data_IF_939927076490
#
_entry.id   IF_939927076490
#
_cell.length_a   1.000
_cell.length_b   1.000
_cell.length_c   1.000
_cell.angle_alpha   90.00
_cell.angle_beta   90.00
_cell.angle_gamma   90.00
#
_symmetry.space_group_name_H-M   'P 1'
#
loop_
_entity.id
_entity.type
_entity.pdbx_description
1 polymer ?
#
# COMPACT_ATOMS: atom_id res chain seq x y z
N UNK A 1 25.64 77.01 -18.25
CA UNK A 1 24.90 75.78 -17.42
C UNK A 1 24.12 74.55 -18.10
N UNK A 2 24.41 73.16 -17.45
CA UNK A 2 23.58 72.34 -17.76
C UNK A 2 24.14 71.59 -18.67
N UNK A 3 25.09 70.77 -19.38
CA UNK A 3 24.80 69.43 -19.96
C UNK A 3 24.27 68.08 -19.09
N UNK A 4 23.16 67.78 -19.80
CA UNK A 4 22.97 66.59 -19.07
C UNK A 4 23.27 65.45 -20.02
N UNK A 5 24.22 64.45 -19.94
CA UNK A 5 24.12 62.95 -20.68
C UNK A 5 23.25 62.30 -20.01
N UNK A 6 22.49 61.57 -21.08
CA UNK A 6 21.48 60.51 -20.57
C UNK A 6 22.44 59.06 -21.21
N UNK A 7 22.47 58.25 -19.48
CA UNK A 7 22.60 57.00 -19.92
C UNK A 7 22.03 56.16 -19.93
N UNK A 8 21.85 55.27 -21.06
CA UNK A 8 21.19 54.08 -21.37
C UNK A 8 21.74 52.86 -20.70
N UNK A 9 20.89 52.59 -19.62
CA UNK A 9 21.03 50.93 -18.65
C UNK A 9 20.72 50.02 -19.74
N UNK A 10 21.46 49.52 -20.22
CA UNK A 10 21.50 47.72 -20.96
C UNK A 10 20.88 46.72 -20.05
N UNK A 11 19.67 46.55 -20.23
CA UNK A 11 19.57 45.52 -19.23
C UNK A 11 19.73 44.03 -19.79
N UNK A 12 20.57 43.63 -20.16
CA UNK A 12 20.91 41.81 -20.19
C UNK A 12 20.00 41.25 -19.32
N UNK A 13 18.65 40.96 -19.85
CA UNK A 13 17.68 39.43 -19.42
C UNK A 13 18.84 38.22 -20.14
N UNK A 14 19.15 37.31 -18.78
CA UNK A 14 19.61 36.37 -19.03
C UNK A 14 18.80 35.28 -19.37
N UNK A 15 18.05 34.62 -20.08
CA UNK A 15 17.66 33.48 -20.19
C UNK A 15 18.13 31.97 -20.12
N UNK A 16 17.67 31.93 -18.57
CA UNK A 16 18.64 30.35 -18.40
C UNK A 16 17.58 29.19 -18.68
N UNK A 17 18.15 29.18 -19.90
CA UNK A 17 16.92 28.14 -20.67
C UNK A 17 17.93 26.77 -19.92
N UNK A 18 17.05 25.71 -18.67
CA UNK A 18 17.46 24.58 -18.26
C UNK A 18 16.82 23.53 -18.96
N UNK A 19 17.77 23.00 -20.12
CA UNK A 19 17.10 21.73 -20.61
C UNK A 19 16.18 21.25 -19.34
N UNK A 20 15.05 20.98 -18.91
CA UNK A 20 14.32 19.92 -18.42
C UNK A 20 14.81 18.27 -19.39
N UNK A 21 15.69 18.02 -18.94
CA UNK A 21 16.33 16.33 -18.94
C UNK A 21 14.88 15.89 -18.27
N UNK A 22 14.22 15.71 -19.13
CA UNK A 22 13.41 14.54 -18.46
C UNK A 22 14.09 12.71 -18.21
N UNK A 23 14.66 13.11 -16.84
CA UNK A 23 15.37 12.07 -16.73
C UNK A 23 14.45 11.11 -16.72
N UNK A 24 14.39 10.14 -17.83
CA UNK A 24 13.66 8.47 -17.95
C UNK A 24 13.23 8.08 -16.52
N UNK A 25 12.41 8.46 -15.87
CA UNK A 25 12.01 7.40 -14.32
C UNK A 25 12.78 6.28 -15.05
N UNK A 26 13.52 5.70 -14.00
CA UNK A 26 14.08 4.37 -13.93
C UNK A 26 12.66 3.54 -13.78
N UNK A 27 12.39 2.82 -14.97
CA UNK A 27 11.70 1.64 -14.79
C UNK A 27 10.97 0.77 -12.90
N UNK A 28 12.31 0.87 -12.89
CA UNK A 28 12.62 0.00 -11.37
C UNK A 28 12.23 1.18 -10.21
N UNK A 29 11.79 2.03 -10.33
CA UNK A 29 11.66 3.17 -9.14
C UNK A 29 10.01 3.21 -8.60
N UNK A 30 9.52 2.74 -7.20
CA UNK A 30 8.14 2.53 -7.14
C UNK A 30 7.26 3.88 -7.53
N UNK A 31 6.23 4.11 -7.57
CA UNK A 31 5.37 4.60 -8.05
C UNK A 31 5.42 5.59 -7.17
N UNK A 32 5.37 7.43 -7.24
CA UNK A 32 5.34 8.29 -5.75
C UNK A 32 3.53 8.31 -5.37
N UNK A 33 4.00 8.33 -4.14
CA UNK A 33 2.35 8.12 -3.76
C UNK A 33 1.48 9.43 -3.86
N UNK A 34 0.39 9.59 -4.02
CA UNK A 34 -0.90 10.70 -3.89
C UNK A 34 -0.20 12.18 -2.96
N UNK A 35 -0.11 12.98 -3.28
CA UNK A 35 -1.04 13.62 -5.06
C UNK A 35 -0.53 13.03 -5.75
N UNK A 36 0.38 13.10 -6.37
CA UNK A 36 1.29 12.45 -7.66
C UNK A 36 0.49 11.99 -8.41
N UNK A 37 0.39 12.28 -9.66
CA UNK A 37 -0.12 11.66 -10.93
C UNK A 37 0.88 10.50 -11.49
N UNK A 38 1.13 9.43 -11.40
CA UNK A 38 1.90 8.75 -11.79
C UNK A 38 1.39 8.04 -13.40
N UNK A 39 2.63 7.91 -14.54
CA UNK A 39 2.22 7.92 -15.69
C UNK A 39 1.08 6.77 -15.84
N UNK A 40 0.68 6.11 -16.88
CA UNK A 40 -0.66 5.42 -17.34
C UNK A 40 0.12 4.14 -17.11
N UNK A 41 -0.96 3.26 -16.62
CA UNK A 41 -0.11 1.71 -16.33
C UNK A 41 -1.57 0.67 -17.08
N UNK A 42 -1.08 -0.58 -17.50
CA UNK A 42 -2.06 -1.42 -17.93
C UNK A 42 -2.01 -2.49 -17.12
N UNK A 43 -1.19 -3.58 -17.06
CA UNK A 43 -0.51 -4.72 -16.77
C UNK A 43 0.10 -4.18 -15.04
N UNK A 44 -1.08 -5.20 -14.39
CA UNK A 44 -0.56 -5.64 -12.65
C UNK A 44 -0.66 -6.21 -12.35
N UNK A 45 0.29 -6.70 -11.85
CA UNK A 45 0.25 -8.17 -10.75
C UNK A 45 0.17 -8.11 -9.50
N UNK A 46 -0.34 -9.19 -8.76
CA UNK A 46 -0.14 -8.93 -7.62
C UNK A 46 -0.07 -10.62 -6.72
N UNK A 47 0.36 -10.60 -5.62
CA UNK A 47 0.34 -11.42 -4.72
C UNK A 47 0.34 -11.34 -3.07
N UNK A 48 0.04 -12.73 -2.38
CA UNK A 48 0.36 -12.72 -0.94
C UNK A 48 0.90 -13.89 -0.39
N UNK A 49 0.95 -14.04 0.92
CA UNK A 49 1.54 -15.46 1.29
C UNK A 49 2.55 -16.13 0.90
N UNK A 50 3.69 -15.22 0.50
CA UNK A 50 5.10 -16.09 0.18
C UNK A 50 5.78 -16.16 1.17
N UNK A 51 6.21 -17.39 1.82
CA UNK A 51 7.62 -17.69 2.70
C UNK A 51 8.66 -17.64 2.07
N UNK A 52 8.89 -16.62 2.61
CA UNK A 52 10.72 -16.49 2.70
C UNK A 52 11.18 -17.69 2.66
N UNK A 53 11.02 -18.36 3.20
CA UNK A 53 12.22 -19.78 3.09
C UNK A 53 11.92 -20.62 2.26
N UNK A 54 10.77 -20.65 1.71
CA UNK A 54 10.84 -22.15 0.14
C UNK A 54 10.75 -20.56 -1.26
N UNK A 55 11.42 -21.71 -2.34
CA UNK A 55 12.16 -21.17 -3.53
C UNK A 55 10.12 -20.27 -4.19
N UNK A 56 10.39 -18.91 -4.41
CA UNK A 56 9.31 -18.14 -5.26
C UNK A 56 9.31 -18.13 -6.73
N UNK A 57 8.91 -19.71 -7.23
CA UNK A 57 9.27 -20.41 -8.48
C UNK A 57 7.89 -19.54 -9.44
N UNK A 58 6.77 -19.15 -8.92
CA UNK A 58 5.59 -18.46 -9.30
C UNK A 58 6.39 -16.86 -9.76
N UNK A 59 7.07 -16.14 -9.20
CA UNK A 59 7.80 -14.84 -9.62
C UNK A 59 8.61 -15.20 -11.05
N UNK A 60 8.73 -16.24 -11.56
CA UNK A 60 9.10 -16.53 -13.11
C UNK A 60 7.95 -15.83 -13.55
N UNK A 61 7.03 -17.24 -13.68
CA UNK A 61 5.62 -16.73 -14.50
C UNK A 61 5.26 -15.08 -14.59
N UNK A 62 4.88 -14.47 -13.30
CA UNK A 62 4.85 -13.66 -12.99
C UNK A 62 5.93 -12.54 -14.45
N UNK A 63 6.75 -12.78 -13.96
CA UNK A 63 8.25 -12.35 -14.85
C UNK A 63 7.83 -12.26 -16.45
N UNK A 64 7.27 -13.32 -17.07
CA UNK A 64 7.09 -13.95 -18.27
C UNK A 64 5.62 -13.16 -18.88
N UNK A 65 4.54 -12.68 -17.74
CA UNK A 65 3.37 -11.83 -18.04
C UNK A 65 4.14 -9.93 -18.42
N UNK A 66 5.25 -10.05 -18.29
CA UNK A 66 5.95 -8.37 -17.82
C UNK A 66 5.00 -7.28 -17.58
N UNK A 67 4.50 -7.40 -16.13
CA UNK A 67 3.60 -6.21 -15.54
C UNK A 67 4.31 -5.36 -15.38
N UNK A 68 3.87 -4.07 -15.57
CA UNK A 68 3.92 -2.67 -15.16
C UNK A 68 4.42 -2.21 -13.59
N UNK A 69 3.98 -3.24 -12.86
CA UNK A 69 3.53 -3.32 -11.57
C UNK A 69 3.59 -4.57 -10.99
N UNK A 70 4.00 -4.73 -9.54
CA UNK A 70 3.42 -5.76 -8.80
C UNK A 70 2.96 -5.20 -7.35
N UNK A 71 1.95 -5.54 -6.90
CA UNK A 71 1.40 -5.34 -5.52
C UNK A 71 1.66 -6.69 -4.54
N UNK A 72 2.24 -6.11 -3.49
CA UNK A 72 2.97 -7.46 -2.34
C UNK A 72 1.83 -6.77 -1.10
N UNK A 73 0.95 -7.93 -1.28
CA UNK A 73 -0.67 -7.47 -0.53
C UNK A 73 -0.77 -7.88 0.80
N UNK A 74 0.49 -8.53 1.32
CA UNK A 74 0.74 -9.21 2.94
C UNK A 74 1.32 -10.22 2.87
N UNK A 75 1.73 -10.81 3.90
CA UNK A 75 2.31 -12.15 4.53
C UNK A 75 3.43 -12.16 3.31
N UNK A 76 4.60 -10.91 2.98
CA UNK A 76 5.35 -11.03 2.08
C UNK A 76 6.67 -11.71 2.45
N UNK A 77 6.67 -11.84 4.22
CA UNK A 77 7.58 -12.67 4.83
C UNK A 77 6.49 -13.07 6.02
N UNK A 78 7.23 -14.35 6.59
CA UNK A 78 6.47 -15.05 7.44
C UNK A 78 7.48 -14.82 9.25
N UNK A 79 7.04 -13.64 9.86
CA UNK A 79 7.70 -12.49 10.52
C UNK A 79 7.38 -12.92 11.97
N UNK A 80 6.34 -13.43 12.73
CA UNK A 80 5.81 -13.43 13.92
C UNK A 80 7.32 -13.98 15.07
N UNK A 81 6.96 -12.51 15.63
CA UNK A 81 8.21 -12.37 16.67
C UNK A 81 7.87 -10.95 17.43
N UNK A 82 8.74 -11.09 18.55
CA UNK A 82 8.65 -9.91 19.35
C UNK A 82 9.93 -9.10 19.37
N UNK A 83 10.95 -9.35 18.50
CA UNK A 83 12.08 -9.13 18.55
C UNK A 83 13.00 -8.80 16.92
N UNK A 84 13.09 -7.43 17.09
CA UNK A 84 12.90 -6.93 15.88
C UNK A 84 14.07 -7.44 14.90
N UNK A 85 14.61 -7.77 15.93
CA UNK A 85 16.31 -8.00 15.30
C UNK A 85 15.43 -9.61 13.84
N UNK A 86 14.53 -10.68 14.44
CA UNK A 86 14.38 -11.43 14.16
C UNK A 86 13.34 -11.06 12.45
N UNK A 87 12.59 -9.91 13.34
CA UNK A 87 11.72 -9.61 11.57
C UNK A 87 12.56 -8.98 10.61
N UNK A 88 13.84 -8.09 11.23
CA UNK A 88 14.81 -8.02 10.02
C UNK A 88 15.41 -8.78 9.40
N UNK A 89 15.86 -10.12 10.10
CA UNK A 89 16.28 -10.97 9.30
C UNK A 89 15.14 -12.17 8.19
N UNK A 90 14.45 -12.02 8.82
CA UNK A 90 13.06 -12.41 7.59
C UNK A 90 12.94 -11.79 6.76
N UNK A 91 13.24 -9.95 6.32
CA UNK A 91 12.69 -9.31 5.26
C UNK A 91 14.85 -9.29 5.00
N UNK A 92 15.40 -9.53 5.57
CA UNK A 92 16.67 -9.80 4.82
C UNK A 92 16.91 -11.44 4.03
N UNK A 93 16.21 -12.18 4.62
CA UNK A 93 16.14 -13.55 3.71
C UNK A 93 15.21 -13.09 2.67
N UNK A 94 14.36 -12.84 2.38
CA UNK A 94 13.65 -12.45 1.06
C UNK A 94 14.28 -11.83 0.36
N UNK A 95 15.09 -10.53 0.97
CA UNK A 95 15.80 -9.99 -0.02
C UNK A 95 16.94 -10.72 -0.85
N UNK A 96 17.49 -11.88 -0.14
CA UNK A 96 18.62 -12.68 -0.86
C UNK A 96 17.64 -13.87 -1.79
N UNK A 97 16.53 -13.71 -1.65
CA UNK A 97 16.49 -14.99 -2.93
C UNK A 97 16.56 -14.72 -4.52
N UNK A 98 16.80 -15.34 -5.42
CA UNK A 98 17.25 -14.65 -6.52
C UNK A 98 16.25 -14.49 -7.25
N UNK A 99 14.56 -15.41 -6.86
CA UNK A 99 13.49 -14.91 -7.78
C UNK A 99 12.85 -13.40 -7.67
N UNK A 100 13.27 -13.35 -6.07
CA UNK A 100 13.02 -11.69 -5.37
C UNK A 100 13.98 -10.31 -5.99
N UNK A 101 15.44 -10.87 -5.98
CA UNK A 101 15.98 -9.97 -6.92
C UNK A 101 15.44 -9.52 -8.13
N UNK A 102 15.45 -10.88 -8.64
CA UNK A 102 14.88 -10.21 -10.35
C UNK A 102 13.72 -9.96 -10.50
N UNK A 103 13.13 -10.18 -9.77
CA UNK A 103 11.49 -9.30 -9.58
C UNK A 103 11.67 -7.79 -9.29
N UNK A 104 12.43 -7.54 -8.52
CA UNK A 104 12.63 -6.13 -8.26
C UNK A 104 13.51 -5.05 -8.89
N UNK A 105 14.40 -6.15 -9.59
CA UNK A 105 15.36 -5.45 -10.51
C UNK A 105 14.37 -5.09 -11.77
N UNK A 106 13.44 -5.67 -12.08
CA UNK A 106 12.56 -5.77 -13.20
C UNK A 106 11.05 -4.68 -13.08
N UNK A 107 10.48 -4.75 -11.93
CA UNK A 107 9.29 -4.40 -12.02
C UNK A 107 9.69 -3.58 -10.78
N UNK A 108 8.42 -2.28 -10.36
CA UNK A 108 8.22 -1.62 -9.29
C UNK A 108 7.11 -2.49 -8.96
N UNK A 109 7.21 -2.28 -7.29
CA UNK A 109 6.82 -3.03 -6.38
C UNK A 109 6.02 -1.63 -5.42
N UNK A 110 5.27 -1.94 -4.70
CA UNK A 110 4.60 -1.41 -3.53
C UNK A 110 3.87 -2.45 -2.57
N UNK A 111 3.57 -2.27 -1.76
CA UNK A 111 3.26 -3.46 -0.71
C UNK A 111 2.51 -2.85 0.42
N UNK A 112 1.79 -3.83 1.19
CA UNK A 112 1.05 -3.35 2.32
C UNK A 112 1.41 -4.47 3.11
N UNK A 113 1.24 -4.93 4.23
CA UNK A 113 1.59 -5.63 5.32
C UNK A 113 0.27 -7.07 5.42
N UNK A 114 0.77 -8.09 5.87
CA UNK A 114 -0.35 -8.67 7.14
C UNK A 114 -0.18 -8.72 8.14
N UNK A 115 -0.38 -9.73 8.91
CA UNK A 115 0.13 -10.34 10.28
C UNK A 115 1.53 -10.26 10.38
N UNK A 116 1.63 -11.39 9.69
CA UNK A 116 3.05 -12.00 9.71
C UNK A 116 4.39 -10.89 9.22
N UNK A 117 3.70 -9.96 8.73
CA UNK A 117 4.83 -8.73 8.33
C UNK A 117 4.93 -7.99 9.36
N UNK A 118 3.79 -8.09 10.19
CA UNK A 118 3.44 -6.79 11.04
C UNK A 118 3.73 -7.58 12.54
N UNK A 119 4.00 -9.04 12.74
CA UNK A 119 4.86 -9.78 13.64
C UNK A 119 4.20 -9.99 14.52
N UNK A 120 2.91 -10.80 14.68
CA UNK A 120 2.37 -11.85 15.46
C UNK A 120 0.72 -12.46 14.54
N UNK A 121 0.85 -13.43 14.35
CA UNK A 121 -0.93 -14.32 13.42
C UNK A 121 -1.60 -13.54 14.51
N UNK A 122 -2.62 -13.13 13.57
CA UNK A 122 -3.88 -12.45 13.86
C UNK A 122 -3.75 -11.30 14.65
N UNK A 123 -2.58 -10.43 14.60
CA UNK A 123 -2.60 -9.44 16.07
C UNK A 123 -3.04 -8.24 15.63
N UNK A 124 -3.83 -7.31 16.40
CA UNK A 124 -4.10 -6.37 16.00
C UNK A 124 -3.56 -4.96 16.35
N UNK A 125 -4.25 -3.92 17.16
CA UNK A 125 -3.54 -2.90 17.85
C UNK A 125 -2.87 -2.90 18.72
N UNK A 126 -3.05 -4.23 19.70
CA UNK A 126 -2.47 -4.83 21.07
C UNK A 126 -1.09 -4.85 20.64
N UNK A 127 -0.64 -5.26 19.22
CA UNK A 127 0.92 -5.46 18.78
C UNK A 127 1.47 -4.45 19.75
N UNK A 128 2.75 -4.73 20.58
CA UNK A 128 3.56 -3.85 20.99
C UNK A 128 4.39 -3.12 19.96
N UNK A 129 4.74 -3.78 19.38
CA UNK A 129 6.06 -3.13 18.60
C UNK A 129 5.84 -3.01 16.86
N UNK A 130 4.47 -2.36 16.72
CA UNK A 130 4.11 -2.14 15.63
C UNK A 130 4.40 -1.09 14.84
N UNK A 131 5.27 0.08 15.95
CA UNK A 131 6.38 1.18 15.16
C UNK A 131 7.31 0.77 14.24
N UNK A 132 7.91 0.23 15.10
CA UNK A 132 9.31 -0.71 15.25
C UNK A 132 9.33 -1.70 13.62
N UNK A 133 7.94 -2.47 13.37
CA UNK A 133 7.82 -3.32 12.17
C UNK A 133 7.85 -2.69 11.09
N UNK A 134 6.44 -1.26 11.23
CA UNK A 134 6.32 -0.26 9.90
C UNK A 134 8.18 0.58 10.19
N UNK A 135 8.77 0.38 10.87
CA UNK A 135 10.28 1.05 10.49
C UNK A 135 10.94 0.07 9.33
N UNK A 136 10.49 -1.05 9.81
CA UNK A 136 11.61 -2.21 8.93
C UNK A 136 10.96 -2.40 8.10
N UNK A 137 9.36 -2.46 7.75
CA UNK A 137 8.99 -2.60 6.08
C UNK A 137 9.28 -1.35 5.41
N UNK A 138 9.11 -0.24 6.00
CA UNK A 138 9.48 0.66 5.01
C UNK A 138 10.48 1.26 4.71
N UNK A 139 11.66 0.40 4.99
CA UNK A 139 12.77 0.59 5.27
C UNK A 139 13.03 -0.42 3.84
N UNK A 140 12.42 -2.11 4.22
CA UNK A 140 12.78 -2.59 3.31
C UNK A 140 12.40 -2.66 1.83
N UNK A 141 10.83 -2.08 1.75
CA UNK A 141 10.03 -1.37 0.34
C UNK A 141 10.51 -0.12 0.25
N UNK A 142 12.07 0.41 0.35
CA UNK A 142 12.72 0.99 -0.14
C UNK A 142 11.74 2.79 -0.05
N UNK A 143 10.83 3.15 0.75
CA UNK A 143 9.98 4.12 0.99
C UNK A 143 10.86 5.17 0.86
N UNK A 144 10.27 6.06 0.34
CA UNK A 144 11.30 7.53 0.47
C UNK A 144 11.06 8.32 2.13
N UNK A 145 11.84 8.77 2.39
CA UNK A 145 12.17 9.77 3.54
C UNK A 145 10.95 10.70 3.44
N UNK A 146 10.87 11.33 3.00
CA UNK A 146 9.63 12.48 2.34
C UNK A 146 8.40 11.98 2.51
N UNK A 147 7.93 10.42 2.14
CA UNK A 147 6.95 9.83 2.14
C UNK A 147 5.68 10.29 3.08
N UNK A 148 4.72 10.24 3.10
CA UNK A 148 3.21 10.64 3.98
C UNK A 148 2.88 9.63 4.56
N UNK A 149 3.45 8.30 4.54
CA UNK A 149 3.27 7.18 5.11
C UNK A 149 4.37 7.04 6.39
N UNK A 150 5.70 7.90 6.72
CA UNK A 150 6.02 8.15 7.25
C UNK A 150 5.60 9.33 8.87
N UNK A 151 5.02 10.05 8.38
CA UNK A 151 3.74 10.70 8.99
C UNK A 151 2.91 10.39 10.34
N UNK A 152 2.17 9.38 9.32
CA UNK A 152 0.66 8.84 10.24
C UNK A 152 1.14 7.80 11.14
N UNK A 153 0.06 6.95 11.65
CA UNK A 153 0.33 5.74 12.09
C UNK A 153 -0.15 4.84 11.14
N UNK A 154 0.41 3.37 11.16
CA UNK A 154 -0.19 2.51 9.93
C UNK A 154 0.54 2.61 9.06
N UNK A 155 0.62 1.99 7.74
CA UNK A 155 1.30 1.97 6.39
C UNK A 155 -0.02 2.10 5.09
N UNK A 156 -1.20 2.21 5.35
CA UNK A 156 -2.05 2.64 4.85
C UNK A 156 -1.47 3.46 3.35
N UNK A 157 -1.96 3.59 2.11
CA UNK A 157 -1.22 4.60 1.26
C UNK A 157 -2.40 4.52 -0.04
N UNK A 158 -2.22 5.54 -1.04
CA UNK A 158 -2.40 5.46 -2.18
C UNK A 158 -1.97 5.96 -3.34
N UNK A 159 -1.78 5.40 -4.71
CA UNK A 159 -1.01 5.43 -5.57
C UNK A 159 -2.54 6.04 -6.62
N UNK A 160 -2.28 6.95 -7.85
CA UNK A 160 -2.39 7.77 -8.87
C UNK A 160 -1.85 7.79 -9.98
N UNK A 161 -2.46 7.30 -11.22
CA UNK A 161 -1.76 7.15 -12.31
C UNK A 161 -2.80 7.22 -13.50
N UNK A 162 -2.33 7.88 -14.28
CA UNK A 162 -3.01 8.16 -15.60
C UNK A 162 -2.75 9.63 -16.36
N UNK A 163 -2.94 10.36 -17.47
CA UNK A 163 -2.89 11.12 -18.29
C UNK A 163 -4.01 12.29 -18.00
N UNK A 164 -3.49 13.59 -17.84
CA UNK A 164 -4.31 14.71 -17.34
C UNK A 164 -5.46 15.03 -18.72
N UNK A 165 -6.71 15.11 -18.03
CA UNK A 165 -7.24 15.02 -19.89
C UNK A 165 -7.80 13.97 -20.77
N UNK A 166 -7.04 12.72 -20.06
CA UNK A 166 -7.64 11.73 -21.13
C UNK A 166 -8.47 10.56 -20.52
N UNK A 167 -9.66 11.11 -19.25
CA UNK A 167 -10.33 10.60 -19.19
C UNK A 167 -10.12 8.71 -18.84
N UNK A 168 -8.94 8.69 -18.52
CA UNK A 168 -8.09 7.38 -18.33
C UNK A 168 -7.44 7.43 -16.68
N UNK A 169 -8.13 7.42 -15.69
CA UNK A 169 -7.39 7.83 -14.36
C UNK A 169 -7.53 6.36 -13.26
N UNK A 170 -6.49 5.76 -13.15
CA UNK A 170 -6.31 4.75 -12.12
C UNK A 170 -5.56 4.99 -10.55
N UNK A 171 -6.54 4.35 -9.92
CA UNK A 171 -6.32 5.03 -8.36
C UNK A 171 -5.88 3.47 -7.58
N UNK A 172 -5.05 3.33 -6.86
CA UNK A 172 -4.12 1.93 -6.39
C UNK A 172 -4.51 2.74 -4.65
N UNK A 173 -5.11 2.31 -3.78
CA UNK A 173 -5.58 2.21 -2.26
C UNK A 173 -5.22 0.88 -1.94
N UNK A 174 -3.99 0.72 -0.61
CA UNK A 174 -3.66 -0.15 -0.06
C UNK A 174 -4.37 0.13 1.00
N UNK A 175 -4.64 -0.73 1.73
CA UNK A 175 -5.22 -0.69 3.59
C UNK A 175 -4.18 -1.16 3.92
N UNK A 176 -3.91 -0.74 5.43
CA UNK A 176 -3.78 -1.60 6.58
C UNK A 176 -5.06 -2.48 7.43
N UNK A 177 -4.70 -2.88 7.86
CA UNK A 177 -5.89 -3.56 8.42
C UNK A 177 -5.39 -4.21 9.74
N UNK A 178 -4.37 -4.11 10.23
CA UNK A 178 -3.99 -4.40 11.18
C UNK A 178 -3.53 -3.33 12.44
N UNK A 179 -2.60 -2.01 12.03
CA UNK A 179 -2.39 -1.62 12.98
C UNK A 179 -3.34 -0.87 13.90
N UNK A 180 -4.78 -0.77 13.29
CA UNK A 180 -5.68 0.13 14.42
C UNK A 180 -6.82 -1.36 14.64
N UNK A 181 -6.88 -2.37 13.90
CA UNK A 181 -7.87 -3.10 14.34
C UNK A 181 -8.08 -3.64 15.50
N UNK A 182 -9.12 -3.93 15.83
CA UNK A 182 -9.61 -3.99 17.60
C UNK A 182 -9.29 -5.99 17.89
N UNK A 183 -8.98 -6.34 18.41
CA UNK A 183 -8.97 -8.40 18.70
C UNK A 183 -9.96 -8.55 18.17
N UNK A 184 -9.75 -9.98 17.20
CA UNK A 184 -10.66 -10.77 17.15
C UNK A 184 -11.60 -11.29 17.94
N UNK A 185 -12.49 -11.67 17.90
CA UNK A 185 -13.65 -12.69 18.69
C UNK A 185 -13.45 -14.28 18.56
N UNK A 186 -12.76 -14.67 19.91
CA UNK A 186 -12.49 -16.00 19.45
C UNK A 186 -13.58 -17.08 19.70
N UNK A 187 -13.67 -18.16 18.75
CA UNK A 187 -14.34 -19.09 19.09
C UNK A 187 -14.17 -19.39 20.40
N UNK A 188 -15.36 -20.43 20.92
CA UNK A 188 -14.49 -21.10 22.12
C UNK A 188 -14.65 -22.18 21.45
N UNK A 189 -15.03 -22.77 20.39
CA UNK A 189 -14.87 -24.30 19.62
C UNK A 189 -13.72 -25.04 19.69
N UNK A 190 -12.69 -23.99 19.20
CA UNK A 190 -11.09 -23.89 18.91
C UNK A 190 -11.42 -25.29 18.15
N UNK A 191 -11.37 -25.27 16.67
CA UNK A 191 -10.74 -26.28 15.54
C UNK A 191 -9.41 -25.54 15.24
N UNK A 192 -9.05 -26.69 14.55
CA UNK A 192 -8.33 -25.82 12.86
C UNK A 192 -8.79 -25.49 11.98
N UNK A 193 -10.65 -25.05 11.85
CA UNK A 193 -11.42 -23.97 11.05
C UNK A 193 -12.05 -23.61 12.60
N UNK A 194 -12.49 -22.21 12.16
CA UNK A 194 -13.63 -21.53 12.93
C UNK A 194 -12.74 -20.65 14.14
N UNK A 195 -11.74 -20.46 14.11
CA UNK A 195 -10.71 -19.79 15.05
C UNK A 195 -11.51 -18.33 15.65
N UNK A 196 -12.34 -17.78 14.93
CA UNK A 196 -13.25 -16.66 14.82
C UNK A 196 -14.56 -16.56 14.39
N UNK A 197 -15.53 -15.86 15.06
CA UNK A 197 -16.82 -15.99 14.99
C UNK A 197 -16.63 -14.40 14.40
N UNK A 198 -18.31 -13.88 14.00
CA UNK A 198 -18.98 -12.40 13.40
C UNK A 198 -18.57 -11.36 15.32
N UNK A 199 -17.97 -10.49 15.36
CA UNK A 199 -18.53 -9.88 16.50
C UNK A 199 -19.34 -8.16 16.14
N UNK A 200 -20.32 -8.20 16.79
CA UNK A 200 -20.92 -7.02 16.56
C UNK A 200 -21.17 -6.16 17.27
N UNK A 201 -20.02 -6.01 18.48
CA UNK A 201 -20.07 -4.72 19.05
C UNK A 201 -19.67 -3.53 18.01
N UNK A 202 -20.35 -2.37 18.48
CA UNK A 202 -20.69 -1.25 17.92
C UNK A 202 -19.16 -0.43 17.80
N UNK A 203 -18.34 -0.67 18.87
CA UNK A 203 -17.12 -0.05 19.36
C UNK A 203 -15.77 -0.14 18.65
N UNK A 204 -15.75 -1.46 18.39
CA UNK A 204 -14.89 -2.48 17.77
C UNK A 204 -14.41 -1.30 15.97
N UNK A 205 -13.31 -1.38 15.65
CA UNK A 205 -13.13 -1.11 14.07
C UNK A 205 -11.92 -1.79 13.74
N UNK A 206 -11.85 -1.93 12.28
CA UNK A 206 -10.59 -2.92 11.51
C UNK A 206 -9.57 -1.70 11.04
N UNK A 207 -10.21 -0.46 10.81
CA UNK A 207 -9.17 0.64 9.78
C UNK A 207 -9.09 2.04 11.18
N UNK A 208 -9.35 2.13 12.14
CA UNK A 208 -9.49 3.27 13.02
C UNK A 208 -9.82 4.31 12.65
N UNK A 209 -10.18 5.34 12.85
CA UNK A 209 -10.92 6.49 12.48
C UNK A 209 -10.01 7.10 11.75
N UNK A 210 -8.60 7.44 11.81
CA UNK A 210 -7.99 8.07 11.23
C UNK A 210 -7.65 7.45 9.84
N UNK A 211 -7.91 6.18 9.62
CA UNK A 211 -7.86 5.64 8.19
C UNK A 211 -8.91 5.80 7.35
N UNK A 212 -10.02 5.67 8.03
CA UNK A 212 -11.57 5.71 7.30
C UNK A 212 -11.41 7.28 7.32
N UNK A 213 -11.40 7.73 7.85
CA UNK A 213 -11.33 9.33 7.43
C UNK A 213 -10.43 9.59 5.85
N UNK A 214 -9.19 9.45 6.42
CA UNK A 214 -8.46 9.32 5.20
C UNK A 214 -9.05 8.51 3.43
N UNK A 215 -9.46 7.23 3.86
CA UNK A 215 -9.99 6.95 3.08
C UNK A 215 -11.25 7.38 2.30
N UNK A 216 -12.16 7.88 3.06
CA UNK A 216 -13.34 8.85 2.91
C UNK A 216 -12.48 10.03 1.82
N UNK A 217 -11.58 10.59 1.68
CA UNK A 217 -10.70 11.66 1.12
C UNK A 217 -10.18 11.22 -0.17
N UNK A 218 -9.71 10.04 -0.05
CA UNK A 218 -9.15 9.40 -1.11
C UNK A 218 -10.22 8.56 -2.20
N UNK A 219 -11.18 8.40 -1.63
CA UNK A 219 -12.27 7.95 -2.41
C UNK A 219 -13.19 9.44 -2.94
N UNK A 220 -13.01 10.61 -2.76
CA UNK A 220 -13.61 11.89 -3.15
C UNK A 220 -12.72 11.81 -4.37
N UNK A 221 -11.69 11.72 -4.67
CA UNK A 221 -10.69 12.00 -5.48
C UNK A 221 -11.40 11.55 -6.85
N UNK A 222 -11.49 12.23 -8.33
CA UNK A 222 -11.38 11.79 -9.51
C UNK A 222 -10.60 9.82 -9.92
N UNK A 223 -10.95 9.23 -10.09
CA UNK A 223 -10.86 8.01 -11.14
C UNK A 223 -11.83 7.39 -11.65
N UNK A 224 -11.55 6.31 -12.54
CA UNK A 224 -12.41 5.59 -13.58
C UNK A 224 -12.33 4.46 -12.89
N UNK A 225 -11.06 3.77 -12.65
CA UNK A 225 -10.65 2.46 -12.41
C UNK A 225 -10.30 2.54 -10.63
N UNK A 226 -10.80 2.09 -9.70
CA UNK A 226 -10.30 1.71 -8.25
C UNK A 226 -9.91 0.37 -7.65
N UNK A 227 -8.72 0.19 -7.53
CA UNK A 227 -8.30 -1.30 -6.94
C UNK A 227 -7.85 -0.58 -5.72
N UNK A 228 -8.33 -1.51 -4.91
CA UNK A 228 -8.57 -1.55 -3.47
C UNK A 228 -7.82 -2.92 -2.58
N UNK A 229 -6.47 -2.77 -2.46
CA UNK A 229 -6.04 -3.97 -1.61
C UNK A 229 -6.15 -4.15 -0.37
N UNK A 230 -6.57 -5.52 0.21
CA UNK A 230 -7.07 -5.81 1.59
C UNK A 230 -6.11 -6.70 2.15
N UNK A 231 -5.24 -6.83 3.26
CA UNK A 231 -4.41 -8.06 3.04
C UNK A 231 -5.35 -9.29 3.80
N UNK A 232 -6.62 -8.70 4.33
CA UNK A 232 -7.35 -9.97 4.74
C UNK A 232 -8.60 -10.11 3.63
N UNK A 233 -9.22 -11.21 3.87
CA UNK A 233 -9.98 -11.51 2.72
C UNK A 233 -11.58 -10.53 2.98
N UNK A 234 -12.37 -9.70 1.21
CA UNK A 234 -13.04 -8.96 1.61
C UNK A 234 -14.16 -9.74 0.70
N UNK A 235 -15.64 -9.05 1.07
CA UNK A 235 -16.31 -9.45 0.97
C UNK A 235 -16.81 -11.19 0.46
N UNK A 236 -16.17 -11.99 1.15
CA UNK A 236 -16.61 -13.54 1.00
C UNK A 236 -17.58 -13.92 2.18
N UNK A 237 -18.20 -15.02 1.94
CA UNK A 237 -18.92 -15.54 3.18
C UNK A 237 -18.00 -15.91 4.00
N UNK A 238 -18.04 -15.60 5.34
CA UNK A 238 -17.78 -15.91 6.69
C UNK A 238 -17.44 -17.85 6.47
N UNK A 239 -16.09 -17.78 6.71
CA UNK A 239 -15.22 -19.39 6.84
C UNK A 239 -14.49 -19.73 8.37
N UNK A 240 -14.64 -18.83 9.10
CA UNK A 240 -14.02 -19.26 10.47
C UNK A 240 -12.77 -18.66 10.34
N UNK A 241 -12.18 -18.05 9.53
CA UNK A 241 -10.92 -17.85 9.57
C UNK A 241 -10.69 -15.92 9.52
N UNK A 242 -9.68 -15.39 10.06
CA UNK A 242 -9.93 -14.16 9.92
C UNK A 242 -10.10 -13.28 8.47
N UNK A 243 -11.03 -12.54 8.57
CA UNK A 243 -11.19 -11.85 7.96
C UNK A 243 -12.02 -10.23 7.96
N UNK A 244 -12.78 -9.42 6.80
CA UNK A 244 -13.56 -8.57 7.10
C UNK A 244 -15.11 -8.83 7.76
N UNK A 245 -15.16 -10.07 7.69
CA UNK A 245 -16.41 -10.76 8.29
C UNK A 245 -16.63 -11.14 9.53
N UNK A 246 -15.57 -11.26 10.37
CA UNK A 246 -15.27 -10.94 12.02
C UNK A 246 -15.73 -9.86 12.38
N UNK A 247 -15.33 -8.44 11.78
CA UNK A 247 -16.07 -7.08 12.45
C UNK A 247 -17.42 -6.73 10.96
N UNK A 248 -18.18 -7.07 10.67
CA UNK A 248 -19.42 -7.00 9.78
C UNK A 248 -20.06 -5.75 9.76
N UNK A 249 -20.04 -5.15 10.99
CA UNK A 249 -20.17 -3.63 11.10
C UNK A 249 -19.14 -2.63 10.14
N UNK A 250 -17.91 -3.35 10.13
CA UNK A 250 -16.81 -2.49 9.66
C UNK A 250 -17.01 -2.74 7.76
N UNK A 251 -17.14 -3.83 7.74
CA UNK A 251 -17.60 -4.41 6.50
C UNK A 251 -18.52 -3.50 5.80
N UNK A 252 -19.75 -3.41 6.57
CA UNK A 252 -20.72 -2.82 5.82
C UNK A 252 -20.38 -1.07 5.91
N UNK A 253 -19.54 -0.44 6.61
CA UNK A 253 -19.13 0.93 6.70
C UNK A 253 -18.17 1.20 5.33
N UNK A 254 -17.27 0.18 5.04
CA UNK A 254 -16.81 0.10 3.47
C UNK A 254 -17.90 0.66 3.01
N UNK A 255 -19.03 -0.08 2.59
CA UNK A 255 -20.05 -0.25 1.84
C UNK A 255 -20.37 0.42 1.63
N UNK A 256 -20.74 1.45 2.34
CA UNK A 256 -21.30 2.55 2.71
C UNK A 256 -20.77 3.62 2.25
N UNK A 257 -19.59 4.11 2.59
CA UNK A 257 -18.61 4.83 1.82
C UNK A 257 -18.21 4.74 0.78
N UNK A 258 -18.49 3.45 0.20
CA UNK A 258 -18.09 4.04 -1.39
C UNK A 258 -19.79 4.07 -1.98
N UNK A 259 -20.55 3.59 -1.37
CA UNK A 259 -22.15 4.35 -2.34
C UNK A 259 -22.01 5.78 -1.81
N UNK A 260 -21.85 6.31 -0.75
CA UNK A 260 -21.88 7.71 0.11
C UNK A 260 -20.57 8.41 -0.93
N UNK A 261 -19.87 8.14 -1.50
CA UNK A 261 -18.73 8.78 -2.06
C UNK A 261 -19.16 9.32 -3.59
N UNK A 262 -20.08 7.84 -3.95
CA UNK A 262 -19.91 7.68 -5.23
C UNK A 262 -19.29 7.57 -5.93
N UNK A 263 -18.23 6.42 -5.29
CA UNK A 263 -17.07 6.05 -5.88
C UNK A 263 -17.36 5.32 -6.99
N UNK A 264 -16.75 5.12 -8.73
CA UNK A 264 -16.94 4.14 -9.08
C UNK A 264 -15.67 3.45 -9.35
N UNK A 265 -16.12 2.24 -10.76
CA UNK A 265 -14.94 1.59 -10.67
C UNK A 265 -14.42 0.78 -9.85
N UNK A 266 -14.74 0.32 -8.61
CA UNK A 266 -14.64 -0.10 -7.56
C UNK A 266 -14.35 -1.51 -7.52
N UNK A 267 -12.73 -2.44 -7.57
CA UNK A 267 -12.33 -3.33 -7.73
C UNK A 267 -11.79 -3.89 -6.19
N UNK A 268 -12.12 -4.90 -5.69
CA UNK A 268 -11.23 -5.47 -4.40
C UNK A 268 -10.28 -6.49 -4.98
N UNK A 269 -8.97 -6.21 -4.21
CA UNK A 269 -7.87 -7.39 -4.66
C UNK A 269 -7.87 -7.86 -3.14
N UNK A 270 -7.73 -9.00 -2.10
CA UNK A 270 -7.13 -9.72 -1.10
C UNK A 270 -6.19 -10.90 -1.12
N UNK A 271 -5.70 -10.58 -0.35
CA UNK A 271 -4.89 -11.75 0.25
C UNK A 271 -5.16 -13.09 1.24
#
# INVERSE_FOLDING_TARGET
>A
MNHRINTWQLTVLLYLVIPAALAAQDVRTPPAPAPTINPPISRIAFGSCSTQDEPLGILRTVLEWDPELFICMGDNIYGDTRDMQVLQQRYDTLSRRPEFQQLRAKVPLIATWDDHDYGENDAGREYPFKRESKDIFLKFWNEPAVSPRREHEGIYTCYRFGEPGSGRSLQIILLDTRTFRDPLFKSPQGSWKNDYLPDLDPQKTLLGDQQWAWLKERLLEPADLRIIGSSIQFAHEHNGWESWTNLPRELLRMVDLIRQTRASGVLFISG
#
